data_IF_868063962811
#
_entry.id   IF_868063962811
#
_cell.length_a   1.000
_cell.length_b   1.000
_cell.length_c   1.000
_cell.angle_alpha   90.00
_cell.angle_beta   90.00
_cell.angle_gamma   90.00
#
_symmetry.space_group_name_H-M   'P 1'
#
loop_
_entity.id
_entity.type
_entity.pdbx_description
1 polymer ?
#
# COMPACT_ATOMS: atom_id res chain seq x y z
N UNK A 1 -16.91 19.78 -17.65
CA UNK A 1 -16.26 18.51 -16.85
C UNK A 1 -14.84 18.59 -18.04
N UNK A 2 -13.77 18.84 -16.85
CA UNK A 2 -12.52 18.63 -17.78
C UNK A 2 -11.66 17.55 -17.69
N UNK A 3 -11.23 16.70 -18.59
CA UNK A 3 -10.49 15.48 -18.90
C UNK A 3 -9.37 15.27 -17.75
N UNK A 4 -9.73 16.14 -16.50
CA UNK A 4 -8.44 15.93 -15.40
C UNK A 4 -8.62 15.69 -14.34
N UNK A 5 -10.53 15.04 -14.61
CA UNK A 5 -10.55 13.97 -12.77
C UNK A 5 -9.70 13.01 -12.93
N UNK A 6 -9.21 12.33 -11.41
CA UNK A 6 -8.72 10.99 -11.50
C UNK A 6 -9.62 10.38 -11.03
N UNK A 7 -11.31 10.14 -10.86
CA UNK A 7 -11.68 9.26 -10.98
C UNK A 7 -12.77 9.00 -12.25
N UNK A 8 -12.08 8.68 -12.86
CA UNK A 8 -12.84 8.59 -14.53
C UNK A 8 -14.06 7.44 -14.43
N UNK A 9 -14.96 8.07 -13.92
CA UNK A 9 -16.04 6.80 -13.30
C UNK A 9 -16.43 6.15 -14.89
N UNK A 10 -15.58 4.76 -15.00
CA UNK A 10 -16.16 3.81 -16.40
C UNK A 10 -14.98 2.87 -16.02
N UNK A 11 -14.10 2.85 -15.99
CA UNK A 11 -12.79 1.91 -16.31
C UNK A 11 -12.61 0.65 -15.01
N UNK A 12 -12.32 -0.51 -15.39
CA UNK A 12 -12.20 -1.36 -14.45
C UNK A 12 -10.49 -0.88 -14.33
N UNK A 13 -10.23 -1.27 -12.64
CA UNK A 13 -8.62 -0.87 -12.24
C UNK A 13 -8.13 -2.23 -11.73
N UNK A 14 -6.97 -2.74 -11.90
CA UNK A 14 -6.60 -4.37 -11.29
C UNK A 14 -5.36 -3.97 -10.44
N UNK A 15 -5.90 -4.45 -9.11
CA UNK A 15 -4.41 -4.35 -8.13
C UNK A 15 -3.88 -5.61 -7.70
N UNK A 16 -2.94 -5.66 -7.27
CA UNK A 16 -2.10 -6.93 -6.95
C UNK A 16 -2.08 -6.34 -5.06
N UNK A 17 -2.80 -7.94 -4.75
CA UNK A 17 -2.40 -7.70 -3.15
C UNK A 17 -1.12 -8.77 -2.47
N UNK A 18 -0.01 -7.66 -1.54
CA UNK A 18 1.33 -8.09 -1.27
C UNK A 18 1.01 -9.17 -0.35
N UNK A 19 1.02 -10.57 -0.94
CA UNK A 19 0.76 -11.43 0.36
C UNK A 19 1.83 -11.09 1.82
N UNK A 20 1.66 -10.56 2.54
CA UNK A 20 2.39 -10.52 3.81
C UNK A 20 2.83 -11.46 4.71
N UNK A 21 1.45 -12.42 4.46
CA UNK A 21 1.63 -13.74 5.43
C UNK A 21 2.44 -14.67 4.54
N UNK A 22 2.93 -14.66 3.19
CA UNK A 22 3.93 -15.00 2.58
C UNK A 22 5.49 -15.30 2.15
N UNK A 23 5.16 -14.11 2.15
CA UNK A 23 6.34 -13.15 1.82
C UNK A 23 7.23 -12.09 3.28
N UNK A 24 8.45 -12.16 2.79
CA UNK A 24 9.84 -11.57 3.80
C UNK A 24 9.39 -9.77 2.91
N UNK A 25 9.59 -9.01 3.93
CA UNK A 25 9.60 -7.25 3.73
C UNK A 25 9.99 -6.91 2.23
N UNK A 26 11.62 -7.73 2.15
CA UNK A 26 12.11 -7.45 0.90
C UNK A 26 11.57 -7.56 -0.74
N UNK A 27 11.20 -9.20 -0.59
CA UNK A 27 10.67 -9.85 -1.19
C UNK A 27 8.86 -9.02 -2.02
N UNK A 28 8.54 -8.78 -0.84
CA UNK A 28 7.34 -8.20 -1.24
C UNK A 28 7.33 -6.79 -1.81
N UNK A 29 8.54 -5.68 -1.55
CA UNK A 29 8.86 -4.80 -2.46
C UNK A 29 9.10 -5.02 -3.67
N UNK A 30 10.10 -5.68 -4.02
CA UNK A 30 10.28 -6.20 -5.34
C UNK A 30 9.15 -6.69 -6.34
N UNK A 31 8.23 -7.37 -5.56
CA UNK A 31 6.83 -7.65 -5.88
C UNK A 31 6.00 -5.95 -6.56
N UNK A 32 6.40 -5.67 -5.69
CA UNK A 32 5.45 -4.61 -5.44
C UNK A 32 5.81 -3.23 -7.03
N UNK A 33 7.16 -3.25 -7.21
CA UNK A 33 8.07 -2.84 -8.52
C UNK A 33 7.47 -3.71 -9.65
N UNK A 34 7.57 -5.08 -9.33
CA UNK A 34 7.01 -5.79 -10.79
C UNK A 34 5.75 -5.36 -10.87
N UNK A 35 4.87 -5.41 -9.75
CA UNK A 35 3.38 -5.01 -10.29
C UNK A 35 3.10 -3.72 -10.99
N UNK A 36 3.98 -2.60 -10.38
CA UNK A 36 4.06 -1.12 -10.97
C UNK A 36 4.78 -1.66 -12.49
N UNK A 37 5.44 -2.03 -12.82
CA UNK A 37 5.84 -1.88 -13.79
C UNK A 37 5.16 -2.68 -15.22
N UNK A 38 4.35 -3.57 -14.31
CA UNK A 38 3.59 -4.46 -14.95
C UNK A 38 1.65 -3.82 -15.96
N UNK A 39 1.66 -2.73 -15.13
CA UNK A 39 0.78 -1.34 -15.48
C UNK A 39 -0.37 -2.11 -14.51
N UNK A 40 0.19 -2.42 -13.46
CA UNK A 40 -1.05 -2.46 -12.47
C UNK A 40 -1.33 -0.78 -11.44
N UNK A 41 -2.61 -0.81 -11.25
CA UNK A 41 -3.06 0.25 -10.64
C UNK A 41 -2.86 0.83 -9.12
N UNK A 42 -2.77 -0.52 -8.44
CA UNK A 42 -2.86 -0.39 -7.33
C UNK A 42 -1.92 -1.81 -6.31
N UNK A 43 -1.10 -1.57 -5.31
CA UNK A 43 -0.77 -2.65 -4.53
C UNK A 43 -1.48 -2.49 -3.33
N UNK A 44 -2.05 -3.41 -2.44
CA UNK A 44 -2.55 -3.60 -1.31
C UNK A 44 -1.88 -4.45 -0.14
N UNK A 45 -1.58 -4.50 0.88
CA UNK A 45 -1.16 -5.04 1.76
C UNK A 45 -1.90 -5.66 3.07
N UNK A 46 -2.24 -6.73 3.74
CA UNK A 46 -2.50 -7.12 5.09
C UNK A 46 -2.00 -6.50 6.47
N UNK A 47 -2.69 -6.01 7.13
CA UNK A 47 -1.71 -5.17 8.34
C UNK A 47 -1.95 -6.37 9.28
N UNK A 48 -0.13 -7.54 9.42
CA UNK A 48 -1.00 -8.11 10.30
C UNK A 48 0.19 -8.47 11.53
N UNK A 49 -0.23 -8.91 12.94
CA UNK A 49 1.08 -8.94 14.02
C UNK A 49 1.38 -10.20 14.12
N UNK A 50 0.93 -11.37 13.72
CA UNK A 50 1.13 -12.59 13.74
C UNK A 50 1.68 -13.48 12.08
N UNK A 51 2.51 -13.82 11.87
CA UNK A 51 2.19 -15.14 10.62
C UNK A 51 1.32 -15.92 11.12
N UNK A 52 1.02 -16.49 9.68
CA UNK A 52 -0.74 -17.21 9.54
C UNK A 52 -0.01 -18.23 9.28
N UNK A 53 0.89 -18.87 8.86
CA UNK A 53 1.73 -20.68 9.14
C UNK A 53 2.92 -20.31 9.95
N UNK A 54 3.03 -21.53 10.93
CA UNK A 54 3.87 -21.88 11.68
C UNK A 54 5.24 -21.98 10.86
N UNK A 55 5.11 -22.53 9.83
CA UNK A 55 6.66 -22.66 8.76
C UNK A 55 6.41 -21.73 7.24
N UNK A 56 7.44 -20.99 7.55
CA UNK A 56 7.30 -19.97 6.08
C UNK A 56 6.83 -18.75 6.35
N UNK A 57 6.21 -18.79 7.17
CA UNK A 57 4.92 -17.92 7.42
C UNK A 57 5.46 -16.47 7.73
N UNK A 58 5.13 -15.12 7.71
CA UNK A 58 5.52 -13.82 7.44
C UNK A 58 4.88 -13.08 8.26
N UNK A 59 4.96 -11.90 8.36
CA UNK A 59 4.13 -10.89 9.21
C UNK A 59 5.04 -9.40 9.33
N UNK A 60 5.44 -8.94 8.26
CA UNK A 60 6.41 -7.54 8.08
C UNK A 60 4.94 -6.55 8.33
N UNK A 61 5.61 -5.10 9.10
CA UNK A 61 5.06 -3.96 9.38
C UNK A 61 4.29 -3.63 8.39
N UNK A 62 2.92 -3.64 8.12
CA UNK A 62 2.22 -2.71 7.01
C UNK A 62 2.62 -1.28 6.96
N UNK A 63 2.81 -0.25 7.92
CA UNK A 63 3.13 0.75 8.00
C UNK A 63 4.50 1.19 7.40
N UNK A 64 5.52 0.31 7.95
CA UNK A 64 7.00 0.46 7.72
C UNK A 64 7.16 -0.04 6.21
N UNK A 65 6.62 -0.64 5.76
CA UNK A 65 6.81 -1.52 4.42
C UNK A 65 6.03 -0.81 3.37
N UNK A 66 4.72 0.08 3.69
CA UNK A 66 4.18 0.70 2.57
C UNK A 66 5.02 2.01 2.42
N UNK A 67 5.88 2.43 3.43
CA UNK A 67 6.83 3.42 3.46
C UNK A 67 7.71 3.11 2.57
N UNK A 68 8.46 2.05 2.67
CA UNK A 68 9.31 1.43 1.73
C UNK A 68 9.02 1.29 0.25
N UNK A 69 7.91 0.70 0.03
CA UNK A 69 7.10 0.45 -1.31
C UNK A 69 6.98 1.79 -1.93
N UNK A 70 6.45 2.78 -1.50
CA UNK A 70 6.42 4.47 -2.01
C UNK A 70 7.64 5.12 -2.26
N UNK A 71 8.68 4.54 -1.57
CA UNK A 71 10.16 4.80 -2.14
C UNK A 71 10.55 4.08 -3.03
N UNK A 72 9.99 3.24 -3.53
CA UNK A 72 10.36 2.20 -4.70
C UNK A 72 9.25 2.26 -5.24
N UNK A 73 8.34 3.19 -5.88
CA UNK A 73 7.35 3.14 -6.93
C UNK A 73 6.94 4.38 -6.90
N UNK A 74 6.52 4.76 -8.27
CA UNK A 74 6.53 6.33 -8.72
C UNK A 74 4.78 6.18 -9.14
N UNK A 75 4.17 5.42 -9.38
CA UNK A 75 2.25 5.88 -10.02
C UNK A 75 1.66 4.99 -9.01
N UNK A 76 1.36 3.64 -8.72
CA UNK A 76 0.73 2.83 -8.21
C UNK A 76 0.72 3.25 -6.82
N UNK A 77 -0.99 3.16 -6.83
CA UNK A 77 -1.70 3.66 -5.49
C UNK A 77 -1.35 2.17 -4.51
N UNK A 78 -0.85 2.76 -3.40
CA UNK A 78 -0.44 1.61 -2.13
C UNK A 78 -1.47 1.94 -1.11
N UNK A 79 -2.04 1.08 -0.42
CA UNK A 79 -3.10 0.70 0.77
C UNK A 79 -3.00 -0.32 1.47
N UNK A 80 -3.68 -0.77 2.48
CA UNK A 80 -3.62 -1.55 3.65
C UNK A 80 -5.12 -2.02 3.06
N UNK A 81 -5.19 -3.54 3.05
CA UNK A 81 -6.19 -4.56 2.87
C UNK A 81 -6.41 -5.98 3.69
N UNK A 82 -6.88 -5.47 4.94
CA UNK A 82 -7.05 -4.36 5.80
C UNK A 82 -6.30 -4.61 7.48
N UNK A 83 -5.74 -3.20 7.39
CA UNK A 83 -5.00 -2.87 8.67
C UNK A 83 -6.14 -2.44 9.97
N UNK A 84 -6.58 -3.43 10.62
CA UNK A 84 -7.69 -2.69 12.03
C UNK A 84 -7.02 -1.59 13.04
N UNK A 85 -7.37 -0.18 12.69
CA UNK A 85 -7.12 1.00 13.56
C UNK A 85 -7.88 1.29 15.11
N UNK A 86 -8.52 0.05 15.77
CA UNK A 86 -8.93 0.43 16.41
C UNK A 86 -8.60 -0.19 18.08
N UNK A 87 -8.03 -1.19 17.88
CA UNK A 87 -7.23 -1.98 19.11
C UNK A 87 -5.34 -1.44 19.23
N UNK A 88 -4.99 -2.48 18.61
CA UNK A 88 -3.36 -2.72 18.81
C UNK A 88 -2.50 -1.34 18.40
N UNK A 89 -3.25 -0.03 17.38
CA UNK A 89 -2.92 0.97 17.21
C UNK A 89 -3.79 1.91 17.50
N UNK A 90 -3.21 2.65 18.62
CA UNK A 90 -4.11 4.32 18.56
C UNK A 90 -3.88 4.71 17.21
N UNK A 91 -6.04 5.29 16.87
CA UNK A 91 -6.07 5.74 15.66
C UNK A 91 -5.48 7.19 15.34
N UNK A 92 -4.85 8.15 15.97
CA UNK A 92 -4.26 9.30 15.65
C UNK A 92 -3.11 9.25 15.46
N UNK A 93 -2.16 7.42 15.56
CA UNK A 93 -1.28 6.99 15.05
C UNK A 93 -1.38 6.66 13.29
N UNK A 94 -2.09 6.05 13.39
CA UNK A 94 -3.09 5.73 12.16
C UNK A 94 -3.12 6.85 11.09
N UNK A 95 -4.01 7.63 11.79
CA UNK A 95 -4.23 9.11 11.09
C UNK A 95 -2.86 9.96 10.41
N UNK A 96 -1.78 10.06 11.53
CA UNK A 96 -0.54 10.55 11.49
C UNK A 96 -0.22 9.95 10.31
N UNK A 97 0.10 8.37 10.02
CA UNK A 97 1.58 7.58 9.12
C UNK A 97 0.89 7.28 7.48
N UNK A 98 -1.03 7.54 7.47
CA UNK A 98 -1.55 7.32 6.58
C UNK A 98 -1.79 8.57 5.99
N UNK A 99 -1.24 9.65 5.94
CA UNK A 99 -1.43 11.02 5.52
C UNK A 99 -0.62 10.85 4.49
N UNK A 100 -1.12 11.35 3.43
CA UNK A 100 -0.24 10.98 1.57
C UNK A 100 0.82 11.51 2.20
N UNK A 101 1.89 11.64 1.27
CA UNK A 101 2.66 12.25 1.55
C UNK A 101 3.11 13.23 -0.28
N UNK A 102 2.91 14.29 0.29
CA UNK A 102 2.76 15.13 -1.15
C UNK A 102 4.60 14.96 -1.51
N UNK A 103 4.55 14.75 -3.20
CA UNK A 103 5.46 15.17 -4.02
C UNK A 103 5.67 16.48 -3.91
N UNK A 104 6.99 16.92 -4.05
CA UNK A 104 6.96 18.45 -3.90
C UNK A 104 6.44 19.26 -5.25
N UNK A 105 5.90 18.61 -6.17
CA UNK A 105 5.24 18.81 -7.93
C UNK A 105 3.87 18.45 -7.38
N UNK A 106 3.43 17.95 -6.22
CA UNK A 106 1.76 17.69 -6.08
C UNK A 106 1.25 18.91 -5.62
N UNK A 107 -0.06 19.20 -6.47
CA UNK A 107 -1.16 20.64 -6.29
C UNK A 107 -1.13 20.67 -4.38
N UNK A 108 -1.11 21.19 -3.70
CA UNK A 108 -1.58 21.39 -2.52
C UNK A 108 -3.15 21.53 -2.43
N UNK A 109 -3.54 20.27 -1.36
CA UNK A 109 -4.64 19.61 -1.34
C UNK A 109 -5.79 21.32 -0.73
N UNK A 110 -6.97 21.64 -1.41
CA UNK A 110 -7.32 22.81 -1.20
C UNK A 110 -8.59 22.75 -0.26
#
# INVERSE_FOLDING_TARGET
MSPSDPVATGDVRIGYEASAEQFGPRELIEFTVEAEDRGLDMVAVSGHFQPWRHRGGHAPNALTWLGAAGASTSRVVLATSVLTPTLRYHPSIIAQASHPYLRGDDPCPS
#
